data_IF_994091566764
#
_entry.id   IF_994091566764
#
_cell.length_a   1.000
_cell.length_b   1.000
_cell.length_c   1.000
_cell.angle_alpha   90.00
_cell.angle_beta   90.00
_cell.angle_gamma   90.00
#
_symmetry.space_group_name_H-M   'P 1'
#
loop_
_entity.id
_entity.type
_entity.pdbx_description
1 polymer ?
#
# COMPACT_ATOMS: atom_id res chain seq x y z
N UNK A 1 38.98 -17.67 -4.27
CA UNK A 1 38.06 -16.50 -3.84
C UNK A 1 39.08 -15.33 -4.86
N UNK A 2 38.41 -14.11 -5.22
CA UNK A 2 39.27 -12.91 -5.69
C UNK A 2 39.13 -12.04 -4.33
N UNK A 3 40.28 -11.12 -4.84
CA UNK A 3 40.40 -10.37 -3.41
C UNK A 3 40.28 -9.14 -3.79
N UNK A 4 39.68 -8.32 -2.99
CA UNK A 4 38.54 -6.83 -3.11
C UNK A 4 39.39 -6.13 -2.25
N UNK A 5 40.03 -4.86 -2.37
CA UNK A 5 40.70 -3.96 -1.24
C UNK A 5 39.81 -2.87 -1.89
N UNK A 6 38.61 -2.44 -0.22
CA UNK A 6 37.77 -1.57 -0.44
C UNK A 6 37.86 -0.61 0.72
N UNK A 7 37.72 0.87 0.33
CA UNK A 7 37.63 1.58 1.36
C UNK A 7 36.22 2.02 1.09
N UNK A 8 35.41 1.83 2.84
CA UNK A 8 34.15 2.01 2.89
C UNK A 8 34.61 3.66 3.93
N UNK A 9 33.07 4.19 4.47
CA UNK A 9 32.66 5.24 5.33
C UNK A 9 32.55 4.51 6.64
N UNK A 10 33.32 4.93 7.53
CA UNK A 10 33.59 4.99 8.66
C UNK A 10 32.30 4.64 9.64
N UNK A 11 30.57 4.84 8.93
CA UNK A 11 29.69 4.67 9.76
C UNK A 11 29.86 3.15 9.36
N UNK A 12 29.39 2.53 8.10
CA UNK A 12 29.76 1.54 7.52
C UNK A 12 30.49 0.41 8.03
N UNK A 13 32.02 0.55 8.53
CA UNK A 13 32.76 -0.03 8.97
C UNK A 13 32.53 -0.51 9.96
N UNK A 14 32.10 0.50 10.95
CA UNK A 14 31.66 0.60 12.07
C UNK A 14 30.16 -0.36 12.46
N UNK A 15 29.25 -0.40 11.42
CA UNK A 15 28.02 -1.11 11.44
C UNK A 15 28.57 -2.92 11.41
N UNK A 16 29.30 -2.76 10.07
CA UNK A 16 30.03 -4.12 9.74
C UNK A 16 30.61 -4.75 11.04
N UNK A 17 31.46 -4.03 11.72
CA UNK A 17 32.36 -4.51 13.23
C UNK A 17 31.03 -4.94 14.25
N UNK A 18 30.10 -4.15 14.55
CA UNK A 18 28.97 -4.30 15.49
C UNK A 18 28.33 -5.63 14.97
N UNK A 19 28.15 -5.98 13.86
CA UNK A 19 27.28 -7.07 13.36
C UNK A 19 28.41 -8.59 13.82
N UNK A 20 29.48 -8.34 13.10
CA UNK A 20 30.87 -9.37 13.69
C UNK A 20 30.88 -9.76 15.18
N UNK A 21 30.84 -8.14 15.95
CA UNK A 21 30.92 -8.99 17.88
C UNK A 21 29.52 -9.24 18.14
N UNK A 22 28.22 -9.08 17.15
CA UNK A 22 27.14 -9.55 17.22
C UNK A 22 27.30 -11.45 17.30
N UNK A 23 27.74 -11.54 16.17
CA UNK A 23 27.79 -12.86 16.03
C UNK A 23 28.65 -13.58 16.81
N UNK A 24 29.90 -12.78 17.28
CA UNK A 24 30.80 -13.78 18.55
C UNK A 24 30.49 -13.64 19.99
N UNK A 25 29.39 -12.56 20.10
CA UNK A 25 28.77 -12.84 21.57
C UNK A 25 27.13 -13.86 21.44
N UNK A 26 27.01 -14.02 20.33
CA UNK A 26 25.96 -15.29 20.08
C UNK A 26 26.72 -16.49 20.03
N UNK A 27 27.97 -16.88 20.42
CA UNK A 27 28.71 -18.04 20.49
C UNK A 27 29.78 -18.56 18.82
N UNK A 28 29.56 -18.24 18.22
CA UNK A 28 30.20 -18.02 16.56
C UNK A 28 31.83 -18.55 17.18
N UNK A 29 32.58 -19.96 16.77
CA UNK A 29 33.85 -19.44 16.93
C UNK A 29 34.26 -17.98 15.93
N UNK A 30 35.79 -17.76 16.55
CA UNK A 30 36.64 -16.73 15.75
C UNK A 30 37.26 -17.49 14.79
N UNK A 31 36.89 -19.29 14.80
CA UNK A 31 37.95 -19.51 13.03
C UNK A 31 36.34 -19.65 12.00
N UNK A 32 35.48 -19.72 12.70
CA UNK A 32 34.10 -20.25 11.80
C UNK A 32 33.69 -18.27 11.08
N UNK A 33 33.80 -17.48 11.71
CA UNK A 33 33.01 -15.58 11.49
C UNK A 33 34.55 -15.04 11.44
N UNK A 34 34.37 -14.51 10.61
CA UNK A 34 35.78 -13.10 10.11
C UNK A 34 34.84 -12.09 9.72
N UNK A 35 35.35 -10.95 9.79
CA UNK A 35 35.21 -9.82 9.73
C UNK A 35 35.12 -9.82 7.85
N UNK A 36 35.81 -10.66 6.94
CA UNK A 36 36.10 -10.50 6.02
C UNK A 36 34.93 -11.47 5.43
N UNK A 37 34.30 -13.10 6.01
CA UNK A 37 33.42 -13.61 5.66
C UNK A 37 31.93 -12.86 5.87
N UNK A 38 31.68 -11.96 6.92
CA UNK A 38 30.98 -11.41 6.91
C UNK A 38 30.19 -10.00 6.32
N UNK A 39 31.43 -9.35 5.61
CA UNK A 39 31.82 -8.86 4.70
C UNK A 39 31.09 -9.04 2.83
N UNK A 40 31.36 -10.49 2.50
CA UNK A 40 31.51 -11.50 1.79
C UNK A 40 29.53 -11.57 1.55
N UNK A 41 29.30 -11.87 2.88
CA UNK A 41 28.05 -12.28 3.04
C UNK A 41 27.08 -10.60 2.87
N UNK A 42 27.44 -9.38 3.28
CA UNK A 42 26.94 -8.29 2.73
C UNK A 42 26.87 -8.14 1.72
N UNK A 43 27.91 -8.43 1.09
CA UNK A 43 28.03 -8.05 -0.71
C UNK A 43 27.06 -8.83 -0.94
N UNK A 44 27.02 -10.62 -0.74
CA UNK A 44 26.42 -11.09 -1.44
C UNK A 44 24.54 -10.49 -0.97
N UNK A 45 24.04 -10.33 -0.46
CA UNK A 45 22.74 -10.01 0.01
C UNK A 45 22.52 -8.57 -0.54
N UNK A 46 23.63 -7.11 -0.80
CA UNK A 46 23.38 -6.47 -1.44
C UNK A 46 23.62 -6.43 -2.98
N UNK A 47 23.97 -7.26 -3.32
CA UNK A 47 23.46 -7.95 -4.73
C UNK A 47 22.63 -8.77 -5.01
N UNK A 48 21.62 -9.49 -4.31
CA UNK A 48 20.35 -10.29 -4.74
C UNK A 48 19.37 -8.88 -4.40
N UNK A 49 19.87 -8.01 -3.31
CA UNK A 49 18.88 -7.07 -3.04
C UNK A 49 18.77 -5.93 -4.32
N UNK A 50 20.37 -5.54 -5.09
CA UNK A 50 20.37 -4.76 -6.26
C UNK A 50 20.12 -5.22 -8.06
N UNK A 51 20.21 -6.80 -7.56
CA UNK A 51 18.96 -7.44 -8.60
C UNK A 51 18.09 -7.59 -8.63
N UNK A 52 16.92 -7.44 -7.58
CA UNK A 52 15.74 -7.81 -7.47
C UNK A 52 14.86 -5.83 -7.45
N UNK A 53 16.25 -5.39 -7.13
CA UNK A 53 15.44 -3.73 -7.51
C UNK A 53 15.16 -3.82 -9.19
N UNK A 54 16.45 -3.73 -9.86
CA UNK A 54 16.34 -4.11 -11.35
C UNK A 54 15.71 -5.03 -11.92
N UNK A 55 15.03 -5.85 -11.46
CA UNK A 55 13.71 -6.65 -11.72
C UNK A 55 12.81 -6.08 -11.76
N UNK A 56 11.91 -6.14 -13.51
CA UNK A 56 11.25 -5.64 -13.84
C UNK A 56 9.92 -4.79 -12.83
N UNK A 57 9.35 -5.21 -11.68
CA UNK A 57 8.52 -5.06 -10.45
C UNK A 57 8.51 -3.60 -9.98
N UNK A 58 8.95 -2.30 -11.04
CA UNK A 58 9.10 -1.17 -10.65
C UNK A 58 7.61 -1.01 -10.01
N UNK A 59 7.08 -0.43 -9.14
CA UNK A 59 5.54 0.17 -8.49
C UNK A 59 5.10 1.72 -9.80
N UNK A 60 4.63 0.89 -10.55
CA UNK A 60 3.81 2.28 -11.04
C UNK A 60 2.64 2.87 -10.48
N UNK A 61 3.16 3.95 -10.20
CA UNK A 61 1.75 5.09 -9.55
C UNK A 61 1.04 5.19 -10.42
N UNK A 62 1.10 5.38 -11.97
CA UNK A 62 0.06 5.92 -13.01
C UNK A 62 -0.98 4.36 -12.92
N UNK A 63 -0.23 2.93 -12.45
CA UNK A 63 -0.76 2.06 -13.24
C UNK A 63 -1.75 1.25 -11.52
N UNK A 64 -0.94 1.77 -10.66
CA UNK A 64 -1.85 1.81 -9.60
C UNK A 64 -3.11 2.47 -9.33
N UNK A 65 -2.63 3.96 -9.47
CA UNK A 65 -3.86 5.11 -9.71
C UNK A 65 -5.00 4.29 -10.71
N UNK A 66 -4.76 4.31 -11.69
CA UNK A 66 -5.73 3.31 -12.75
C UNK A 66 -6.27 2.47 -12.00
N UNK A 67 -5.75 0.98 -11.78
CA UNK A 67 -6.62 0.19 -11.52
C UNK A 67 -7.50 0.30 -9.91
N UNK A 68 -7.11 1.23 -8.98
CA UNK A 68 -7.82 1.53 -7.98
C UNK A 68 -8.98 2.93 -8.44
N UNK A 69 -8.47 3.65 -9.52
CA UNK A 69 -10.01 4.07 -9.75
C UNK A 69 -10.98 3.56 -10.59
N UNK A 70 -10.52 2.30 -11.04
CA UNK A 70 -11.35 0.97 -11.88
C UNK A 70 -12.07 0.21 -10.81
N UNK A 71 -11.81 -0.54 -10.09
CA UNK A 71 -11.81 -0.75 -8.96
C UNK A 71 -13.20 -0.48 -8.15
N UNK A 72 -12.53 1.14 -7.23
CA UNK A 72 -13.87 1.90 -6.98
C UNK A 72 -15.07 2.12 -7.59
N UNK A 73 -14.62 2.70 -8.52
CA UNK A 73 -15.86 2.88 -9.66
C UNK A 73 -16.76 1.82 -10.13
N UNK A 74 -16.32 0.71 -10.39
CA UNK A 74 -17.02 -0.36 -10.58
C UNK A 74 -17.74 -1.07 -9.18
N UNK A 75 -17.13 -0.58 -8.00
CA UNK A 75 -18.25 -0.99 -6.96
C UNK A 75 -19.01 -0.28 -6.53
N UNK A 76 -19.07 0.70 -7.01
CA UNK A 76 -19.83 2.27 -6.82
C UNK A 76 -20.98 2.03 -8.16
N UNK A 77 -20.63 1.54 -8.99
CA UNK A 77 -21.81 1.15 -9.97
C UNK A 77 -22.53 -0.36 -9.47
N UNK A 78 -21.83 -0.67 -9.38
CA UNK A 78 -22.48 -2.00 -8.22
C UNK A 78 -23.32 -1.99 -7.40
N UNK A 79 -23.27 -1.16 -6.23
CA UNK A 79 -23.58 -0.73 -5.43
C UNK A 79 -25.06 0.05 -6.04
N UNK A 80 -24.78 0.43 -6.64
CA UNK A 80 -26.03 1.69 -7.36
C UNK A 80 -27.26 0.42 -7.86
N UNK A 81 -26.62 -0.20 -8.53
CA UNK A 81 -27.52 -1.57 -9.41
C UNK A 81 -28.22 -1.86 -8.05
N UNK A 82 -27.71 -2.12 -7.04
CA UNK A 82 -27.82 -3.65 -6.11
C UNK A 82 -29.06 -2.55 -5.31
N UNK A 83 -28.68 -1.86 -5.04
CA UNK A 83 -29.62 -0.34 -4.24
C UNK A 83 -31.03 -0.43 -5.13
N UNK A 84 -31.02 -0.34 -6.18
CA UNK A 84 -32.15 0.02 -7.38
C UNK A 84 -32.94 -1.11 -7.16
N UNK A 85 -32.27 -2.54 -7.20
CA UNK A 85 -33.09 -4.01 -7.36
C UNK A 85 -33.82 -4.07 -5.73
N UNK A 86 -33.04 -3.74 -4.64
CA UNK A 86 -33.47 -3.72 -3.68
C UNK A 86 -34.74 -2.91 -3.46
N UNK A 87 -34.42 -1.27 -4.06
CA UNK A 87 -35.71 -0.86 -3.84
C UNK A 87 -36.90 -1.12 -4.86
N UNK A 88 -36.77 -1.55 -5.92
CA UNK A 88 -37.78 -2.16 -6.66
C UNK A 88 -38.47 -3.75 -6.02
N UNK A 89 -37.85 -4.63 -5.46
CA UNK A 89 -38.35 -5.65 -4.80
C UNK A 89 -38.91 -4.79 -3.08
N UNK A 90 -38.82 -4.14 -2.88
CA UNK A 90 -39.62 -3.72 -1.48
C UNK A 90 -40.60 -2.66 -1.78
N UNK A 91 -40.68 -2.54 -3.23
CA UNK A 91 -42.07 -1.97 -3.69
C UNK A 91 -43.04 -2.60 -4.36
N UNK A 92 -43.12 -3.86 -5.09
CA UNK A 92 -43.44 -4.95 -5.50
C UNK A 92 -44.13 -5.31 -3.80
N UNK A 93 -43.31 -5.32 -3.38
CA UNK A 93 -44.01 -6.23 -1.99
C UNK A 93 -45.25 -5.55 -1.22
N UNK A 94 -45.04 -4.34 -1.41
CA UNK A 94 -45.75 -3.42 -0.49
C UNK A 94 -46.91 -2.71 -1.03
N UNK A 95 -47.13 -2.91 -2.40
CA UNK A 95 -48.46 -2.55 -3.54
C UNK A 95 -48.45 -1.19 -3.78
N UNK A 96 -49.18 -1.24 -4.98
CA UNK A 96 -49.60 -0.23 -6.26
C UNK A 96 -49.37 1.02 -6.19
N UNK A 97 -49.14 1.92 -4.66
CA UNK A 97 -48.83 3.13 -4.47
C UNK A 97 -47.28 3.78 -4.18
N UNK A 98 -46.48 2.49 -5.03
CA UNK A 98 -44.92 2.53 -4.74
C UNK A 98 -44.57 3.39 -5.69
N UNK A 99 -44.87 3.47 -6.33
CA UNK A 99 -43.87 4.07 -7.81
C UNK A 99 -43.12 5.85 -7.70
N UNK A 100 -44.13 6.68 -6.82
CA UNK A 100 -43.93 7.93 -6.87
C UNK A 100 -42.73 7.97 -5.83
N UNK A 101 -42.58 6.78 -4.75
CA UNK A 101 -41.84 6.49 -4.05
C UNK A 101 -40.27 6.05 -4.08
N UNK A 102 -40.28 5.48 -5.05
CA UNK A 102 -38.75 4.58 -5.53
C UNK A 102 -37.84 6.08 -5.94
N UNK A 103 -38.05 7.18 -6.65
CA UNK A 103 -37.28 8.03 -7.13
C UNK A 103 -36.87 9.22 -5.25
N UNK A 104 -38.17 9.04 -4.33
CA UNK A 104 -38.11 9.74 -3.23
C UNK A 104 -36.80 8.98 -2.23
N UNK A 105 -36.76 7.60 -2.00
CA UNK A 105 -36.03 6.69 -1.54
C UNK A 105 -34.42 6.65 -2.26
N UNK A 106 -34.58 6.36 -3.50
CA UNK A 106 -33.36 6.28 -4.24
C UNK A 106 -32.47 7.21 -4.19
N UNK A 107 -33.60 8.44 -4.15
CA UNK A 107 -32.80 10.06 -3.94
C UNK A 107 -32.09 9.89 -2.62
N UNK A 108 -32.64 9.58 -1.33
CA UNK A 108 -32.82 9.36 -0.03
C UNK A 108 -31.12 8.77 0.40
N UNK A 109 -31.19 7.58 -0.28
CA UNK A 109 -30.23 6.75 -0.74
C UNK A 109 -29.06 7.03 -0.86
N UNK A 110 -29.19 7.73 -1.86
CA UNK A 110 -27.96 8.26 -2.55
C UNK A 110 -27.52 9.74 -1.74
N UNK A 111 -28.57 10.34 -1.59
CA UNK A 111 -27.93 11.45 -0.55
C UNK A 111 -27.40 11.19 0.68
N UNK A 112 -27.07 10.08 0.64
CA UNK A 112 -26.74 9.28 2.58
C UNK A 112 -25.05 8.20 2.27
N UNK A 113 -25.60 7.86 1.09
CA UNK A 113 -24.16 7.51 0.30
C UNK A 113 -23.09 8.65 0.34
N UNK A 114 -23.23 9.73 -0.41
CA UNK A 114 -22.82 10.63 -0.72
C UNK A 114 -22.15 11.61 1.03
N UNK A 115 -23.28 11.76 1.53
CA UNK A 115 -22.90 12.32 3.10
C UNK A 115 -21.51 11.18 3.47
N UNK A 116 -21.58 9.54 3.40
CA UNK A 116 -20.76 8.74 3.90
C UNK A 116 -19.71 8.22 3.41
N UNK A 117 -19.47 8.91 1.87
CA UNK A 117 -18.70 8.89 1.23
C UNK A 117 -17.49 10.24 2.08
N UNK A 118 -18.46 11.76 2.02
CA UNK A 118 -17.95 12.95 2.49
C UNK A 118 -17.14 13.12 4.07
N UNK A 119 -17.93 11.99 4.69
CA UNK A 119 -17.70 12.20 6.20
C UNK A 119 -16.19 10.85 6.15
N UNK A 120 -16.01 9.85 5.27
CA UNK A 120 -15.19 8.99 5.38
C UNK A 120 -13.87 9.75 4.51
N UNK A 121 -14.25 10.74 3.69
CA UNK A 121 -13.11 11.58 3.34
C UNK A 121 -12.38 12.59 4.06
N UNK A 122 -13.21 13.20 4.53
CA UNK A 122 -13.01 13.87 5.89
C UNK A 122 -12.05 13.30 7.04
N UNK A 123 -12.38 11.90 7.29
CA UNK A 123 -12.08 10.96 8.36
C UNK A 123 -10.39 10.80 7.86
N UNK A 124 -10.35 10.47 6.83
CA UNK A 124 -8.93 9.41 6.42
C UNK A 124 -7.95 10.47 5.15
N UNK A 125 -8.73 11.17 4.46
CA UNK A 125 -7.74 12.11 3.74
C UNK A 125 -7.07 13.55 4.41
N UNK A 126 -6.22 13.88 4.29
CA UNK A 126 -5.75 15.40 4.85
C UNK A 126 -6.08 16.17 3.84
N UNK A 127 -6.83 17.31 4.26
CA UNK A 127 -7.30 18.48 3.58
C UNK A 127 -6.22 19.04 3.13
N UNK A 128 -6.43 19.37 1.34
CA UNK A 128 -5.18 19.98 0.89
C UNK A 128 -5.49 21.37 2.14
N UNK A 129 -4.02 21.63 1.82
CA UNK A 129 -3.87 22.97 2.86
C UNK A 129 -4.60 23.93 2.27
N UNK A 130 -5.11 24.93 2.58
CA UNK A 130 -5.98 25.97 2.21
C UNK A 130 -4.75 27.37 2.76
N UNK A 131 -3.44 27.07 2.57
CA UNK A 131 -2.64 28.42 1.92
C UNK A 131 -2.24 27.99 0.21
N UNK A 132 -3.08 28.41 -0.80
CA UNK A 132 -2.55 29.35 -1.68
C UNK A 132 -1.25 30.35 -1.25
N UNK A 133 -0.25 29.57 -1.03
CA UNK A 133 1.10 30.37 -1.43
C UNK A 133 1.97 29.21 -2.81
N UNK A 134 2.05 30.01 -3.36
CA UNK A 134 2.87 29.77 -4.79
C UNK A 134 4.25 29.32 -4.31
#
# INVERSE_FOLDING_TARGET
MGRMGIYVKDKIEKEIRDIYQLEIQNGAHPGEVSISSTCNELLRLGLIMHKAKNAEDSFSQREWNREVIRKVSGTREGIMLLLSMVTEIYLHTTGEKGNDRIEELLGGYLAEIGKAEDDAENRHFVKPDASGKE
#
